data_IF_169347549649
#
_entry.id   IF_169347549649
#
_cell.length_a   1.000
_cell.length_b   1.000
_cell.length_c   1.000
_cell.angle_alpha   90.00
_cell.angle_beta   90.00
_cell.angle_gamma   90.00
#
_symmetry.space_group_name_H-M   'P 1'
#
loop_
_entity.id
_entity.type
_entity.pdbx_description
1 polymer ?
#
# COMPACT_ATOMS: atom_id res chain seq x y z
N UNK A 1 -7.30 -23.01 14.29
CA UNK A 1 -6.79 -22.23 14.70
C UNK A 1 -5.90 -20.92 13.83
N UNK A 2 -6.07 -19.47 13.54
CA UNK A 2 -6.50 -18.81 12.50
C UNK A 2 -5.52 -17.89 12.56
N UNK A 3 -4.05 -17.87 12.21
CA UNK A 3 -3.07 -16.80 12.09
C UNK A 3 -1.87 -17.31 11.20
N UNK A 4 -2.19 -17.88 9.80
CA UNK A 4 -0.98 -17.58 8.91
C UNK A 4 -1.41 -17.14 7.15
N UNK A 5 -2.22 -15.85 7.14
CA UNK A 5 -1.98 -15.24 6.10
C UNK A 5 -1.04 -13.87 5.44
N UNK A 6 0.31 -14.57 6.07
CA UNK A 6 1.30 -13.70 5.89
C UNK A 6 1.85 -13.80 5.09
N UNK A 7 0.74 -13.68 3.73
CA UNK A 7 1.52 -13.45 2.37
C UNK A 7 1.12 -12.06 1.81
N UNK A 8 0.27 -11.60 2.50
CA UNK A 8 0.06 -10.31 1.88
C UNK A 8 0.93 -9.00 3.09
N UNK A 9 1.16 -7.76 2.36
CA UNK A 9 1.45 -6.73 3.16
C UNK A 9 0.44 -6.08 4.56
N UNK A 10 0.79 -6.13 5.79
CA UNK A 10 0.27 -5.66 6.73
C UNK A 10 1.27 -4.85 7.83
N UNK A 11 0.05 -3.59 8.75
CA UNK A 11 0.94 -2.64 9.82
C UNK A 11 1.02 -3.63 10.94
N UNK A 12 2.50 -3.51 11.24
CA UNK A 12 2.57 -4.07 13.10
C UNK A 12 1.76 -2.75 13.90
N UNK A 13 1.41 -3.10 14.83
CA UNK A 13 0.87 -2.29 16.10
C UNK A 13 1.65 -0.64 16.36
N UNK A 14 2.83 -1.04 15.91
CA UNK A 14 3.58 0.42 15.50
C UNK A 14 3.44 0.91 14.51
N UNK A 15 2.79 0.96 13.77
CA UNK A 15 2.93 1.48 12.52
C UNK A 15 3.85 0.52 11.56
N UNK A 16 4.84 0.30 11.30
CA UNK A 16 5.80 -0.08 10.52
C UNK A 16 4.97 -1.66 9.50
N UNK A 17 5.43 -0.85 8.26
CA UNK A 17 4.65 -1.91 6.74
C UNK A 17 5.52 -3.23 6.70
N UNK A 18 4.93 -3.91 6.77
CA UNK A 18 5.35 -5.56 6.56
C UNK A 18 5.27 -6.12 5.17
N UNK A 19 6.25 -6.21 4.63
CA UNK A 19 5.88 -6.66 3.08
C UNK A 19 6.69 -8.01 3.20
N UNK A 20 5.52 -9.53 3.07
CA UNK A 20 6.54 -10.48 3.56
C UNK A 20 7.23 -11.06 1.90
N UNK A 21 8.37 -11.46 2.01
CA UNK A 21 9.30 -12.04 1.06
C UNK A 21 8.32 -13.01 0.74
N UNK A 22 7.85 -14.06 1.24
CA UNK A 22 6.71 -15.21 0.83
C UNK A 22 5.70 -14.48 0.05
N UNK A 23 5.40 -13.13 -0.31
CA UNK A 23 4.31 -12.35 -1.02
C UNK A 23 4.61 -13.20 -2.33
N UNK A 24 3.20 -13.81 -2.74
CA UNK A 24 3.48 -14.09 -4.25
C UNK A 24 3.21 -13.08 -5.42
N UNK A 25 1.96 -12.20 -4.13
CA UNK A 25 2.05 -10.99 -4.91
C UNK A 25 2.95 -9.73 -5.59
N UNK A 26 3.69 -9.83 -6.24
CA UNK A 26 5.37 -9.11 -6.15
C UNK A 26 4.76 -7.57 -6.40
N UNK A 27 3.52 -7.36 -6.67
CA UNK A 27 2.90 -5.87 -7.13
C UNK A 27 3.27 -5.46 -5.98
N UNK A 28 3.16 -5.83 -4.67
CA UNK A 28 3.42 -5.12 -3.43
C UNK A 28 4.69 -4.80 -2.88
N UNK A 29 5.69 -5.63 -3.27
CA UNK A 29 6.67 -5.40 -3.69
C UNK A 29 7.40 -4.25 -4.28
N UNK A 30 6.83 -2.52 -3.82
CA UNK A 30 7.82 -1.42 -3.99
C UNK A 30 8.86 -1.37 -4.63
N UNK A 31 9.87 -2.21 -4.36
CA UNK A 31 11.35 -1.85 -4.64
C UNK A 31 11.77 -2.57 -5.47
N UNK A 32 10.87 -3.51 -6.07
CA UNK A 32 10.89 -4.44 -7.81
C UNK A 32 10.14 -3.30 -8.37
N UNK A 33 10.93 -3.70 -9.67
CA UNK A 33 10.25 -3.01 -10.98
C UNK A 33 8.76 -3.06 -11.48
N UNK A 34 8.45 -4.15 -11.08
CA UNK A 34 7.04 -5.06 -11.12
C UNK A 34 6.02 -4.40 -10.23
N UNK A 35 6.58 -3.66 -9.08
CA UNK A 35 5.93 -3.41 -7.43
C UNK A 35 5.25 -1.64 -7.96
N UNK A 36 4.34 -2.18 -7.65
CA UNK A 36 3.32 -0.52 -7.14
C UNK A 36 3.86 0.36 -6.51
N UNK A 37 3.44 1.48 -6.28
CA UNK A 37 4.15 2.76 -5.67
C UNK A 37 3.46 2.08 -4.18
N UNK A 38 4.60 2.76 -3.76
CA UNK A 38 4.50 2.76 -1.72
C UNK A 38 3.17 3.39 -1.36
N UNK A 39 2.57 4.11 -2.24
CA UNK A 39 1.28 5.14 -2.01
C UNK A 39 0.23 4.49 -2.23
N UNK A 40 0.89 3.32 -3.42
CA UNK A 40 -0.54 2.78 -3.82
C UNK A 40 -0.74 1.82 -2.68
N UNK A 41 0.23 0.78 -2.39
CA UNK A 41 0.23 0.29 -1.20
C UNK A 41 -0.23 0.43 0.39
N UNK A 42 0.05 1.42 0.57
CA UNK A 42 -0.45 2.45 1.94
C UNK A 42 -2.19 2.61 1.41
N UNK A 43 -2.48 3.08 0.09
CA UNK A 43 -4.05 2.84 0.39
C UNK A 43 -4.63 1.71 0.27
N UNK A 44 -4.09 0.92 -0.59
CA UNK A 44 -4.63 -0.49 -0.48
C UNK A 44 -4.78 -0.97 1.06
N UNK A 45 -4.10 -0.87 2.17
CA UNK A 45 -3.89 -1.47 3.33
C UNK A 45 -4.74 -0.20 4.37
N UNK A 46 -4.87 1.10 3.72
CA UNK A 46 -5.84 2.04 4.20
C UNK A 46 -4.87 2.63 5.32
N UNK A 47 -3.67 2.84 5.27
CA UNK A 47 -2.78 3.58 5.90
C UNK A 47 -3.48 4.74 6.79
N UNK A 48 -3.23 5.39 7.64
CA UNK A 48 -3.19 6.34 8.72
C UNK A 48 -2.46 7.91 7.78
N UNK A 49 -2.87 8.77 7.70
CA UNK A 49 -1.93 10.17 7.69
C UNK A 49 -0.80 10.08 7.97
N UNK A 50 -0.78 9.53 9.15
CA UNK A 50 1.03 9.80 9.65
C UNK A 50 1.87 8.47 9.45
N UNK A 51 1.00 7.87 9.29
CA UNK A 51 2.24 5.95 8.64
C UNK A 51 2.29 6.69 7.34
N UNK A 52 1.16 7.29 6.61
CA UNK A 52 1.69 7.49 5.18
C UNK A 52 3.11 8.57 5.11
N UNK A 53 2.79 9.32 6.05
CA UNK A 53 4.09 10.52 5.78
C UNK A 53 5.23 10.15 6.29
N UNK A 54 4.94 9.08 6.94
CA UNK A 54 6.65 8.03 7.28
C UNK A 54 7.15 7.33 6.29
N UNK A 55 6.43 6.81 5.78
CA UNK A 55 6.50 6.15 4.27
C UNK A 55 6.98 6.77 3.22
N UNK A 56 6.35 7.98 2.74
CA UNK A 56 5.92 8.85 1.98
C UNK A 56 5.64 9.90 2.08
N UNK A 57 7.01 10.89 1.33
CA UNK A 57 6.60 12.39 1.08
C UNK A 57 5.03 12.85 0.34
N UNK A 58 4.37 12.02 -0.13
CA UNK A 58 3.58 12.18 -1.20
C UNK A 58 2.17 12.61 -0.37
N UNK A 59 0.77 13.49 -1.30
CA UNK A 59 -0.47 13.46 -0.60
C UNK A 59 -1.07 13.10 -0.58
N UNK A 60 -1.74 12.33 1.05
CA UNK A 60 -2.31 11.61 1.20
C UNK A 60 -3.92 11.11 0.74
N UNK A 61 -3.75 9.93 -0.12
CA UNK A 61 -5.36 9.93 -1.04
C UNK A 61 -6.60 10.58 -0.65
N UNK A 62 -7.01 10.82 0.52
CA UNK A 62 -7.91 11.28 0.86
C UNK A 62 -8.45 12.75 1.18
N UNK A 63 -6.80 13.36 1.08
CA UNK A 63 -6.47 14.70 0.68
C UNK A 63 -6.26 15.11 -0.82
N UNK A 64 -5.83 14.01 -1.40
CA UNK A 64 -5.78 14.56 -2.49
C UNK A 64 -6.95 14.44 -3.29
N UNK A 65 -7.56 15.30 -3.78
CA UNK A 65 -9.22 15.64 -4.58
C UNK A 65 -9.27 13.97 -5.53
N UNK A 66 -10.24 13.32 -5.24
CA UNK A 66 -10.54 12.21 -5.64
C UNK A 66 -10.28 12.06 -7.48
N UNK A 67 -8.98 11.42 -7.65
CA UNK A 67 -9.03 11.53 -9.42
C UNK A 67 -10.32 10.42 -9.53
N UNK A 68 -11.53 11.20 -10.48
CA UNK A 68 -12.10 10.54 -11.32
C UNK A 68 -11.25 9.78 -12.24
N UNK A 69 -11.57 8.65 -12.25
CA UNK A 69 -11.37 7.61 -12.89
C UNK A 69 -11.67 7.83 -14.13
N UNK A 70 -10.46 8.52 -15.41
CA UNK A 70 -10.84 8.43 -16.69
C UNK A 70 -10.78 7.16 -17.05
N UNK A 71 -12.36 6.92 -17.19
CA UNK A 71 -12.58 5.44 -17.80
C UNK A 71 -12.51 6.42 -19.21
N UNK A 72 -11.35 6.26 -19.87
CA UNK A 72 -10.74 5.88 -21.23
C UNK A 72 -12.38 4.95 -21.97
N UNK A 73 -12.99 5.16 -22.24
CA UNK A 73 -14.06 4.00 -22.88
C UNK A 73 -15.41 4.77 -23.39
N UNK A 74 -15.84 4.96 -24.85
CA UNK A 74 -15.15 4.15 -26.01
C UNK A 74 -15.32 5.04 -27.13
#
# INVERSE_FOLDING_TARGET
MSDDNKDKPYFKEDGTLVIPFACPDHSYKYWKKEGKKLSEILKDLGADKETWKKFTTDTYPDDAPPKKETSEGE
#
